data_IF_179591003015
#
_entry.id   IF_179591003015
#
_cell.length_a   1.000
_cell.length_b   1.000
_cell.length_c   1.000
_cell.angle_alpha   90.00
_cell.angle_beta   90.00
_cell.angle_gamma   90.00
#
_symmetry.space_group_name_H-M   'P 1'
#
loop_
_entity.id
_entity.type
_entity.pdbx_description
1 polymer ?
#
# COMPACT_ATOMS: atom_id res chain seq x y z
N UNK A 1 -30.53 -3.72 18.90
CA UNK A 1 -29.35 -3.90 17.82
C UNK A 1 -30.40 -1.63 17.22
N UNK A 2 -31.20 -1.32 18.08
CA UNK A 2 -31.47 -0.01 17.79
C UNK A 2 -31.72 0.88 18.34
N UNK A 3 -30.70 0.75 19.55
CA UNK A 3 -30.66 2.04 20.07
C UNK A 3 -29.36 3.18 19.77
N UNK A 4 -28.51 2.68 18.89
CA UNK A 4 -27.22 3.21 18.47
C UNK A 4 -27.53 4.40 16.94
N UNK A 5 -29.06 3.88 16.60
CA UNK A 5 -29.32 5.22 15.72
C UNK A 5 -29.78 6.66 15.94
N UNK A 6 -30.13 6.43 17.31
CA UNK A 6 -30.13 7.56 17.63
C UNK A 6 -29.56 9.01 18.79
N UNK A 7 -28.75 8.52 19.11
CA UNK A 7 -27.86 9.15 19.78
C UNK A 7 -26.35 9.68 19.56
N UNK A 8 -25.99 9.55 18.11
CA UNK A 8 -24.53 9.58 17.73
C UNK A 8 -23.06 9.06 18.53
N UNK A 9 -23.40 8.38 20.12
CA UNK A 9 -22.25 8.14 20.87
C UNK A 9 -23.06 6.95 21.53
N UNK A 10 -22.21 6.08 22.10
CA UNK A 10 -22.65 5.14 23.15
C UNK A 10 -21.46 5.33 24.46
N UNK A 11 -22.62 4.63 25.32
CA UNK A 11 -21.47 4.80 26.67
C UNK A 11 -20.41 3.20 26.72
N UNK A 12 -19.49 3.43 27.09
CA UNK A 12 -19.15 2.26 27.57
C UNK A 12 -19.12 2.33 29.06
N UNK A 13 -19.63 0.76 29.73
CA UNK A 13 -19.66 0.67 31.21
C UNK A 13 -18.84 -0.25 31.20
N UNK A 14 -18.02 -0.23 32.57
CA UNK A 14 -17.20 -1.92 32.89
C UNK A 14 -17.96 -2.50 33.59
N UNK A 15 -18.04 -4.03 34.43
CA UNK A 15 -18.46 -4.87 34.87
C UNK A 15 -19.32 -4.37 36.32
N UNK A 16 -18.94 -3.24 36.47
CA UNK A 16 -19.30 -2.96 37.70
C UNK A 16 -20.56 -1.64 37.77
N UNK A 17 -20.61 -1.48 36.19
CA UNK A 17 -21.66 -0.64 35.57
C UNK A 17 -21.06 1.25 35.97
N UNK A 18 -19.82 1.28 36.13
CA UNK A 18 -19.07 2.57 36.17
C UNK A 18 -18.55 3.18 34.77
N UNK A 19 -19.03 4.10 34.26
CA UNK A 19 -18.90 4.83 32.58
C UNK A 19 -17.44 5.17 32.18
N UNK A 20 -16.97 4.26 31.57
CA UNK A 20 -15.22 4.04 31.34
C UNK A 20 -14.88 4.65 30.31
N UNK A 21 -16.03 5.23 29.48
CA UNK A 21 -15.88 6.07 28.34
C UNK A 21 -17.04 6.05 27.11
N UNK A 22 -16.69 6.89 25.98
CA UNK A 22 -17.48 7.52 25.31
C UNK A 22 -17.08 6.95 24.39
N UNK A 23 -18.19 6.24 22.78
CA UNK A 23 -17.94 5.92 21.93
C UNK A 23 -18.66 6.69 20.60
N UNK A 24 -17.80 7.32 19.95
CA UNK A 24 -19.08 7.96 18.61
C UNK A 24 -18.74 7.06 18.08
N UNK A 25 -19.60 7.08 16.78
CA UNK A 25 -19.67 7.06 15.27
C UNK A 25 -18.44 7.52 14.67
N UNK A 26 -17.84 8.95 15.17
CA UNK A 26 -16.75 9.24 14.21
C UNK A 26 -15.50 8.66 14.60
N UNK A 27 -15.53 8.21 15.69
CA UNK A 27 -14.19 7.75 16.52
C UNK A 27 -14.05 6.07 16.41
N UNK A 28 -15.06 5.60 15.32
CA UNK A 28 -15.51 4.71 14.82
C UNK A 28 -14.98 4.26 13.37
N UNK A 29 -15.91 5.71 12.74
CA UNK A 29 -14.86 5.84 11.33
C UNK A 29 -13.77 6.29 11.38
N UNK A 30 -12.93 6.90 12.54
CA UNK A 30 -11.45 7.30 12.71
C UNK A 30 -10.61 5.94 12.28
N UNK A 31 -10.92 5.11 13.67
CA UNK A 31 -10.42 3.62 13.55
C UNK A 31 -10.77 2.78 12.69
N UNK A 32 -11.81 2.84 11.66
CA UNK A 32 -11.87 2.24 10.88
C UNK A 32 -11.33 2.77 9.20
N UNK A 33 -10.91 4.20 9.32
CA UNK A 33 -10.28 4.79 8.20
C UNK A 33 -8.76 4.62 8.43
N UNK A 34 -8.04 4.51 9.56
CA UNK A 34 -6.55 4.07 10.42
C UNK A 34 -6.11 2.67 9.81
N UNK A 35 -7.27 1.50 9.68
CA UNK A 35 -7.35 0.34 9.71
C UNK A 35 -7.42 0.07 7.93
N UNK A 36 -8.23 0.95 7.48
CA UNK A 36 -8.14 1.01 5.81
C UNK A 36 -7.08 1.63 4.83
N UNK A 37 -6.79 2.68 5.76
CA UNK A 37 -5.94 3.66 4.91
C UNK A 37 -4.33 3.20 3.88
N UNK A 38 -3.89 1.93 5.06
CA UNK A 38 -2.83 1.15 4.78
C UNK A 38 -2.78 0.38 3.39
N UNK A 39 -4.08 -0.36 3.16
CA UNK A 39 -4.74 -0.96 1.91
C UNK A 39 -4.78 -0.53 0.53
N UNK A 40 -5.55 1.24 0.92
CA UNK A 40 -5.58 2.06 -0.44
C UNK A 40 -4.41 2.83 -0.91
N UNK A 41 -3.41 2.88 0.39
CA UNK A 41 -2.35 3.42 -0.01
C UNK A 41 -1.08 2.62 -0.81
N UNK A 42 -1.09 1.16 -0.40
CA UNK A 42 -0.79 -0.04 -1.10
C UNK A 42 -1.61 -0.25 -2.47
N UNK A 43 -2.55 -0.26 -2.68
CA UNK A 43 -3.37 -0.68 -3.73
C UNK A 43 -2.92 0.58 -5.00
N UNK A 44 -2.86 1.79 -4.10
CA UNK A 44 -2.72 3.19 -5.57
C UNK A 44 -0.85 2.73 -5.72
N UNK A 45 -0.28 2.77 -4.72
CA UNK A 45 1.22 2.34 -5.13
C UNK A 45 1.21 1.20 -6.67
N UNK A 46 0.76 -0.25 -6.27
CA UNK A 46 1.10 -1.24 -7.15
C UNK A 46 0.29 -0.74 -8.24
N UNK A 47 -1.04 0.00 -8.44
CA UNK A 47 -1.87 0.79 -9.56
C UNK A 47 -0.60 1.54 -10.41
N UNK A 48 0.25 2.37 -9.69
CA UNK A 48 1.32 3.44 -10.54
C UNK A 48 2.21 2.80 -10.76
N UNK A 49 2.61 1.72 -10.15
CA UNK A 49 4.09 1.06 -11.00
C UNK A 49 3.54 0.33 -11.57
N UNK A 50 2.43 0.33 -11.93
CA UNK A 50 1.76 -1.49 -13.25
C UNK A 50 1.32 -0.23 -13.97
N UNK A 51 1.03 0.88 -14.31
CA UNK A 51 0.76 1.83 -15.26
C UNK A 51 1.87 2.44 -15.39
N UNK A 52 3.52 2.81 -14.65
CA UNK A 52 4.39 3.07 -15.14
C UNK A 52 5.57 2.19 -15.97
N UNK A 53 5.05 0.85 -15.51
CA UNK A 53 5.73 -0.42 -16.34
C UNK A 53 5.45 -1.06 -17.31
N UNK A 54 4.10 -0.38 -17.16
CA UNK A 54 2.92 -1.39 -18.40
C UNK A 54 3.68 -1.49 -20.19
N UNK A 55 4.58 -0.29 -20.16
CA UNK A 55 5.18 -0.25 -21.77
C UNK A 55 6.58 -1.32 -22.14
N UNK A 56 7.13 -2.24 -21.09
CA UNK A 56 7.79 -3.12 -20.83
C UNK A 56 7.34 -3.99 -21.68
N UNK A 57 8.04 -4.55 -23.03
CA UNK A 57 7.86 -5.63 -23.58
C UNK A 57 8.45 -7.21 -22.91
N UNK A 58 7.86 -7.86 -23.25
CA UNK A 58 7.80 -9.21 -22.69
C UNK A 58 9.00 -10.13 -22.52
N UNK A 59 10.26 -9.49 -23.86
CA UNK A 59 11.35 -9.77 -24.02
C UNK A 59 12.55 -8.78 -23.28
N UNK A 60 12.15 -7.81 -22.69
CA UNK A 60 12.76 -6.53 -22.00
C UNK A 60 12.56 -7.29 -20.22
N UNK A 61 11.83 -7.69 -20.02
CA UNK A 61 11.50 -8.28 -18.79
C UNK A 61 12.66 -9.36 -18.45
N UNK A 62 12.93 -9.19 -16.81
CA UNK A 62 14.13 -10.32 -16.34
C UNK A 62 13.18 -11.25 -16.26
N UNK A 63 14.52 -12.45 -16.35
CA UNK A 63 13.71 -13.85 -16.28
C UNK A 63 12.52 -14.54 -15.59
N UNK A 64 13.08 -13.79 -14.45
CA UNK A 64 12.07 -14.08 -12.71
C UNK A 64 10.53 -13.84 -13.27
N UNK A 65 10.16 -12.86 -13.71
CA UNK A 65 9.00 -12.00 -14.11
C UNK A 65 8.27 -12.34 -15.98
N UNK A 66 9.16 -12.61 -16.51
CA UNK A 66 9.03 -12.80 -18.01
C UNK A 66 7.47 -14.18 -18.12
N UNK A 67 8.00 -15.26 -17.62
CA UNK A 67 7.38 -16.40 -18.02
C UNK A 67 5.66 -15.85 -17.18
N UNK A 68 5.89 -14.98 -16.10
CA UNK A 68 4.59 -14.44 -15.51
C UNK A 68 3.82 -13.56 -16.90
N UNK A 69 4.62 -12.48 -17.09
CA UNK A 69 4.04 -11.82 -18.23
C UNK A 69 3.54 -12.52 -19.65
N UNK A 70 4.23 -13.66 -20.11
CA UNK A 70 3.63 -14.70 -21.35
C UNK A 70 2.91 -15.53 -20.55
N UNK A 71 2.19 -15.82 -19.59
CA UNK A 71 0.81 -16.34 -18.94
C UNK A 71 -0.09 -15.38 -19.05
N UNK A 72 0.10 -13.80 -19.24
CA UNK A 72 -0.93 -12.96 -18.88
C UNK A 72 -1.07 -12.62 -17.83
N UNK A 73 -0.39 -13.16 -16.69
CA UNK A 73 -0.63 -12.88 -14.97
C UNK A 73 -0.02 -11.20 -14.73
N UNK A 74 -0.86 -11.04 -13.90
CA UNK A 74 -0.26 -9.21 -13.55
C UNK A 74 0.62 -9.66 -12.52
N UNK A 75 1.71 -8.87 -12.70
CA UNK A 75 1.93 -8.72 -11.40
C UNK A 75 1.96 -8.06 -9.92
N UNK A 76 2.30 -9.01 -9.17
CA UNK A 76 1.97 -8.31 -7.73
C UNK A 76 3.27 -7.84 -6.90
N UNK A 77 2.93 -6.62 -6.46
CA UNK A 77 3.96 -5.33 -5.81
C UNK A 77 5.22 -6.44 -5.75
N UNK A 78 5.34 -7.53 -4.95
CA UNK A 78 7.03 -7.98 -4.55
C UNK A 78 7.64 -8.39 -6.08
N UNK A 79 6.95 -8.60 -7.30
CA UNK A 79 7.35 -8.88 -8.54
C UNK A 79 7.96 -7.34 -9.65
N UNK A 80 7.88 -6.24 -8.75
CA UNK A 80 8.24 -5.19 -9.64
C UNK A 80 9.84 -4.95 -8.77
N UNK A 81 10.06 -5.56 -7.57
CA UNK A 81 11.46 -5.32 -7.66
C UNK A 81 11.80 -5.81 -8.36
N UNK A 82 12.18 -6.95 -8.92
CA UNK A 82 12.94 -7.65 -9.65
C UNK A 82 13.22 -6.71 -11.07
N UNK A 83 12.40 -5.77 -11.79
CA UNK A 83 12.25 -4.91 -12.95
C UNK A 83 12.89 -3.75 -12.42
N UNK A 84 12.91 -3.07 -11.01
CA UNK A 84 13.36 -2.01 -10.81
C UNK A 84 15.23 -2.62 -10.14
N UNK A 85 15.33 -4.07 -9.81
CA UNK A 85 16.76 -4.41 -9.91
C UNK A 85 17.28 -4.79 -11.13
N UNK A 86 16.92 -5.05 -12.39
CA UNK A 86 17.54 -4.94 -13.77
C UNK A 86 17.82 -3.62 -14.26
N UNK A 87 19.08 -3.41 -14.31
CA UNK A 87 19.92 -2.29 -14.65
C UNK A 87 19.77 -1.77 -16.31
N UNK A 88 18.70 -3.13 -16.67
CA UNK A 88 17.91 -2.48 -17.97
C UNK A 88 17.15 -1.60 -18.00
N UNK A 89 16.16 -2.69 -17.35
CA UNK A 89 14.78 -1.75 -17.17
C UNK A 89 15.03 -1.09 -16.44
N UNK A 90 15.46 -0.94 -15.28
CA UNK A 90 15.80 0.88 -14.86
C UNK A 90 16.54 1.89 -15.69
N UNK A 91 17.13 1.59 -16.56
CA UNK A 91 17.59 2.40 -17.38
C UNK A 91 16.67 3.63 -18.63
N UNK A 92 15.63 2.02 -18.76
CA UNK A 92 14.60 2.45 -19.71
C UNK A 92 13.29 3.14 -19.07
N UNK A 93 13.54 3.06 -17.45
CA UNK A 93 12.26 4.14 -16.61
C UNK A 93 12.70 5.49 -16.53
N UNK A 94 14.27 5.58 -16.88
CA UNK A 94 14.65 6.92 -17.03
C UNK A 94 13.65 7.99 -15.67
N UNK A 95 13.84 7.17 -14.42
CA UNK A 95 13.28 7.61 -12.99
C UNK A 95 14.64 8.72 -12.92
N UNK A 96 13.95 10.32 -12.32
CA UNK A 96 15.16 10.79 -11.58
C UNK A 96 16.02 10.25 -10.23
N UNK A 97 15.93 9.49 -9.59
CA UNK A 97 16.31 8.78 -8.68
C UNK A 97 17.28 8.12 -8.45
N UNK A 98 18.14 7.56 -7.69
CA UNK A 98 18.99 6.74 -7.75
C UNK A 98 18.27 4.83 -7.71
N UNK A 99 18.62 4.09 -7.94
CA UNK A 99 18.38 3.19 -8.38
C UNK A 99 18.14 2.06 -7.15
N UNK A 100 19.51 1.91 -5.97
CA UNK A 100 18.98 0.95 -4.93
C UNK A 100 18.23 1.90 -3.91
N UNK A 101 18.31 3.27 -3.30
CA UNK A 101 17.39 3.92 -2.88
C UNK A 101 15.69 3.82 -3.64
N UNK A 102 15.45 3.35 -4.58
CA UNK A 102 14.30 3.20 -5.26
C UNK A 102 14.20 1.43 -4.66
N UNK A 103 15.05 0.35 -4.70
CA UNK A 103 15.19 -0.34 -4.85
C UNK A 103 14.90 -0.82 -2.87
N UNK A 104 15.28 -0.32 -2.00
CA UNK A 104 15.39 -0.26 -0.72
C UNK A 104 13.75 0.15 -0.33
N UNK A 105 13.63 1.16 -1.00
CA UNK A 105 11.95 1.44 -0.14
C UNK A 105 10.72 0.72 -0.83
N UNK A 106 11.14 -0.05 -2.24
CA UNK A 106 10.18 -0.79 -2.67
C UNK A 106 10.17 -2.47 -1.96
N UNK A 107 11.46 -3.01 -1.39
CA UNK A 107 11.41 -3.85 -0.92
C UNK A 107 10.86 -3.65 1.07
N UNK A 108 10.86 -2.30 1.42
CA UNK A 108 10.18 -2.14 2.75
C UNK A 108 8.79 -2.59 2.27
N UNK A 109 7.87 -1.52 1.44
CA UNK A 109 6.65 -1.65 1.42
C UNK A 109 6.25 -3.10 0.60
N UNK A 110 7.22 -4.03 0.08
CA UNK A 110 6.86 -5.62 -0.29
C UNK A 110 6.73 -5.95 0.52
N UNK A 111 7.06 -5.84 1.36
CA UNK A 111 7.67 -6.64 3.04
C UNK A 111 6.52 -6.21 3.55
N UNK A 112 6.03 -5.00 4.24
CA UNK A 112 5.14 -4.22 4.79
C UNK A 112 3.60 -5.19 4.45
N UNK A 113 3.58 -5.32 2.92
CA UNK A 113 1.90 -5.73 2.05
C UNK A 113 1.88 -7.09 2.66
N UNK A 114 3.01 -8.27 2.51
CA UNK A 114 3.43 -9.25 2.85
C UNK A 114 2.88 -9.38 4.40
N UNK A 115 3.20 -9.16 4.96
CA UNK A 115 2.95 -8.59 6.42
C UNK A 115 1.88 -8.74 6.86
N UNK A 116 1.04 -7.73 6.54
CA UNK A 116 -0.46 -6.98 6.21
C UNK A 116 -1.03 -7.90 5.14
N UNK A 117 -0.96 -8.64 4.39
CA UNK A 117 -1.67 -9.81 3.80
C UNK A 117 -1.35 -11.26 5.01
N UNK A 118 -0.66 -11.40 5.29
CA UNK A 118 -0.67 -12.46 6.19
C UNK A 118 -1.06 -12.38 7.84
N UNK A 119 -2.22 -11.15 7.85
CA UNK A 119 -2.59 -10.61 9.15
C UNK A 119 -1.84 -10.87 10.53
N UNK A 120 0.01 -10.77 10.29
CA UNK A 120 0.14 -11.13 11.05
C UNK A 120 0.70 -9.63 11.71
N UNK A 121 -0.05 -8.28 11.70
CA UNK A 121 -0.48 -7.25 12.26
C UNK A 121 -1.52 -7.39 12.73
N UNK A 122 -1.47 -7.24 14.18
CA UNK A 122 -3.15 -7.39 14.95
C UNK A 122 -3.86 -6.20 14.78
N UNK A 123 -2.93 -5.45 14.09
CA UNK A 123 -3.80 -3.71 13.47
C UNK A 123 -2.54 -3.08 12.19
N UNK A 124 -3.20 -3.09 11.12
CA UNK A 124 -2.20 -2.02 10.24
C UNK A 124 -1.60 -1.11 10.18
N UNK A 125 -2.15 -0.12 11.33
CA UNK A 125 -1.99 1.15 11.87
C UNK A 125 -1.06 0.96 13.22
N UNK A 126 -0.64 -0.22 13.34
CA UNK A 126 0.36 0.11 14.65
C UNK A 126 1.89 0.03 14.02
N UNK A 127 2.51 -0.27 12.37
CA UNK A 127 3.65 -0.23 11.65
C UNK A 127 3.33 1.28 10.91
N UNK A 128 3.55 1.53 11.67
CA UNK A 128 3.43 3.57 11.17
C UNK A 128 4.63 3.83 10.72
N UNK A 129 5.69 3.41 10.75
CA UNK A 129 6.97 3.56 9.77
C UNK A 129 6.84 2.98 8.34
N UNK A 130 6.07 2.08 7.88
CA UNK A 130 6.50 1.11 7.37
C UNK A 130 5.27 2.14 6.15
N UNK A 131 4.00 2.56 7.02
CA UNK A 131 2.74 3.38 6.56
C UNK A 131 3.37 4.36 5.93
N UNK A 132 4.30 5.18 6.43
CA UNK A 132 4.91 6.40 6.13
C UNK A 132 5.91 6.14 4.92
N UNK A 133 7.00 5.10 5.00
CA UNK A 133 7.25 4.50 3.68
C UNK A 133 6.85 4.21 2.98
N UNK A 134 5.74 3.55 2.82
CA UNK A 134 4.31 3.81 2.08
C UNK A 134 3.90 4.98 0.87
N UNK A 135 3.75 6.15 2.18
CA UNK A 135 2.96 7.00 1.54
C UNK A 135 3.80 8.08 0.94
N UNK A 136 5.46 7.85 1.56
CA UNK A 136 6.77 8.60 0.88
C UNK A 136 6.92 7.93 -0.03
N UNK A 137 6.71 6.55 -0.23
CA UNK A 137 7.23 6.20 -1.68
C UNK A 137 6.52 6.56 -2.93
N UNK A 138 4.73 6.66 -2.68
CA UNK A 138 3.60 6.84 -3.30
C UNK A 138 4.01 8.71 -3.92
N UNK A 139 4.57 9.13 -2.84
CA UNK A 139 4.37 10.46 -3.36
C UNK A 139 5.99 10.74 -4.38
N UNK A 140 6.95 9.80 -4.13
CA UNK A 140 7.39 9.80 -5.45
C UNK A 140 7.29 9.61 -6.65
N UNK A 141 6.47 8.48 -6.70
CA UNK A 141 5.91 8.18 -7.95
C UNK A 141 4.75 8.89 -8.16
N UNK A 142 4.41 9.96 -7.80
CA UNK A 142 3.14 11.16 -7.71
C UNK A 142 4.44 11.99 -8.89
N UNK A 143 5.37 12.45 -8.52
CA UNK A 143 6.49 13.09 -9.65
C UNK A 143 6.71 12.71 -11.09
N UNK A 144 7.02 11.61 -11.31
CA UNK A 144 7.30 11.03 -12.32
C UNK A 144 5.96 10.15 -13.13
N UNK A 145 4.81 9.93 -12.40
CA UNK A 145 3.70 9.81 -13.06
C UNK A 145 2.46 10.50 -12.73
N UNK A 146 2.51 11.66 -13.01
CA UNK A 146 1.39 12.89 -13.10
C UNK A 146 -0.21 12.19 -13.41
N UNK A 147 -1.17 12.44 -12.53
CA UNK A 147 -2.27 11.70 -12.57
C UNK A 147 -2.78 12.29 -14.53
N UNK A 148 -3.62 11.58 -14.87
CA UNK A 148 -3.79 11.54 -16.35
C UNK A 148 -4.87 12.83 -16.22
N UNK A 149 -4.84 13.60 -16.65
CA UNK A 149 -5.87 14.41 -16.87
C UNK A 149 -6.90 13.98 -17.29
N UNK A 150 -8.00 13.83 -16.44
CA UNK A 150 -9.42 13.61 -16.64
C UNK A 150 -10.06 14.47 -18.25
#
# INVERSE_FOLDING_TARGET
MDHIQRSGFTIIVDGENAVIGILTSTDLAGELKARIEPFTLLEELERRIRRLTRHFSVDELPAKIRKAREQGRQFTLGRYVFLVEDPHCWAKLNWPYDQQQMLSRLRIVTKYRNELAHWAVDAPAEDAEALDATARLLKLLKVVDRDPVV
#
